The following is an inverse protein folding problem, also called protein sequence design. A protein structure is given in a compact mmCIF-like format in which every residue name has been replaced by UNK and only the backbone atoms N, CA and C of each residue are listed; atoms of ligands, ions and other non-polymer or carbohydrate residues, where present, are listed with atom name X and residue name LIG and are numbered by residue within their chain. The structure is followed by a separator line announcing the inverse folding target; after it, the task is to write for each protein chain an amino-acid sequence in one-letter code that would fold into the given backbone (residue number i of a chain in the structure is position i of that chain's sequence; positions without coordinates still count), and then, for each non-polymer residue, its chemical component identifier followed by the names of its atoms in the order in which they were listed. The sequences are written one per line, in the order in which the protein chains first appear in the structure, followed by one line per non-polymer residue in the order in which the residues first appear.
data_IF_936540926749
#
_entry.id   IF_936540926749
#
_cell.length_a   1.000
_cell.length_b   1.000
_cell.length_c   1.000
_cell.angle_alpha   90.00
_cell.angle_beta   90.00
_cell.angle_gamma   90.00
#
_symmetry.space_group_name_H-M   'P 1'
#
loop_
_entity.id
_entity.type
_entity.pdbx_description
1 polymer ?
#
# COMPACT_ATOMS: atom_id res chain seq x y z
N UNK A 1 -1.80 -0.64 -17.16
CA UNK A 1 -0.51 -0.22 -16.99
C UNK A 1 0.07 -0.39 -15.38
N UNK A 2 0.14 -1.53 -14.87
CA UNK A 2 0.82 -1.68 -13.74
C UNK A 2 1.76 -0.59 -12.93
N UNK A 3 0.86 -0.15 -11.84
CA UNK A 3 1.66 1.60 -11.12
C UNK A 3 3.27 1.04 -10.79
N UNK A 4 3.35 0.12 -10.82
CA UNK A 4 4.93 -0.41 -10.22
C UNK A 4 5.76 -0.40 -11.30
N UNK A 5 5.64 0.09 -12.68
CA UNK A 5 6.81 0.20 -13.46
C UNK A 5 7.97 1.63 -13.57
N UNK A 6 7.49 2.16 -12.65
CA UNK A 6 8.54 3.42 -12.32
C UNK A 6 9.21 3.59 -10.89
N UNK A 7 9.89 3.15 -10.53
CA UNK A 7 11.27 3.94 -10.13
C UNK A 7 12.32 3.00 -8.85
N UNK A 8 12.44 1.62 -9.58
CA UNK A 8 13.73 1.28 -8.64
C UNK A 8 15.32 1.26 -9.56
N UNK A 9 15.02 2.32 -10.98
CA UNK A 9 16.36 2.35 -11.69
C UNK A 9 17.04 3.62 -11.44
N UNK A 10 16.71 4.54 -10.53
CA UNK A 10 17.71 5.72 -10.89
C UNK A 10 18.67 5.93 -9.86
N UNK A 11 19.17 4.96 -8.67
CA UNK A 11 20.23 5.34 -8.19
C UNK A 11 21.56 4.16 -8.99
N UNK A 12 21.32 3.82 -10.18
CA UNK A 12 22.24 2.99 -10.69
C UNK A 12 22.53 3.84 -11.93
N UNK A 13 22.30 5.12 -12.31
CA UNK A 13 22.31 5.02 -13.83
C UNK A 13 22.84 6.81 -14.02
N UNK A 14 22.91 7.81 -13.10
CA UNK A 14 23.24 9.12 -13.36
C UNK A 14 24.74 9.37 -12.48
N UNK A 15 25.59 9.17 -14.01
CA UNK A 15 27.32 9.93 -13.71
C UNK A 15 26.27 10.56 -14.73
N UNK A 16 27.43 11.90 -15.21
CA UNK A 16 27.12 12.64 -16.74
C UNK A 16 25.57 12.85 -17.32
N UNK A 17 25.39 14.31 -17.23
CA UNK A 17 25.16 15.25 -18.03
C UNK A 17 24.34 16.69 -17.59
N UNK A 18 24.79 17.92 -17.92
CA UNK A 18 24.99 19.07 -17.45
C UNK A 18 24.21 19.74 -18.29
N UNK A 19 23.50 20.85 -18.33
CA UNK A 19 22.61 21.88 -19.15
C UNK A 19 21.31 21.39 -18.87
N UNK A 20 20.33 22.12 -19.12
CA UNK A 20 20.17 23.89 -19.15
C UNK A 20 18.73 24.60 -18.45
N UNK A 21 18.49 25.35 -17.60
CA UNK A 21 17.50 26.42 -17.65
C UNK A 21 16.81 26.91 -18.58
N UNK A 22 15.55 27.33 -18.52
CA UNK A 22 14.88 28.70 -18.98
C UNK A 22 13.32 28.06 -19.48
N UNK A 23 12.19 29.15 -20.03
CA UNK A 23 11.30 29.06 -18.59
C UNK A 23 9.90 29.62 -19.52
N UNK A 24 8.97 29.97 -18.60
CA UNK A 24 7.45 29.99 -18.30
C UNK A 24 6.98 30.53 -20.00
N UNK A 25 5.47 29.97 -20.32
CA UNK A 25 4.74 30.65 -21.41
C UNK A 25 3.32 30.25 -20.56
N UNK A 26 2.47 31.47 -20.61
CA UNK A 26 1.12 31.58 -20.83
C UNK A 26 0.16 31.70 -21.75
N UNK A 27 -0.94 31.43 -22.11
CA UNK A 27 -2.50 31.81 -22.33
C UNK A 27 -3.37 31.29 -22.88
N UNK A 28 -4.41 31.29 -22.08
CA UNK A 28 -5.81 31.39 -22.98
C UNK A 28 -6.54 30.47 -22.75
N UNK A 29 -7.65 30.18 -22.66
CA UNK A 29 -8.82 29.37 -23.63
C UNK A 29 -10.03 29.81 -22.86
N UNK A 30 -11.16 30.29 -23.79
CA UNK A 30 -12.59 31.20 -23.70
C UNK A 30 -13.53 30.46 -22.85
N UNK A 31 -14.31 31.19 -22.39
CA UNK A 31 -15.49 31.15 -21.47
C UNK A 31 -16.45 29.91 -22.40
N UNK A 32 -17.42 29.31 -21.32
CA UNK A 32 -18.82 28.78 -21.98
C UNK A 32 -19.96 29.17 -20.51
N UNK A 33 -20.47 29.67 -20.74
CA UNK A 33 -21.45 29.86 -19.90
C UNK A 33 -22.69 29.27 -19.25
N UNK A 34 -22.86 29.60 -17.84
CA UNK A 34 -23.53 28.85 -16.70
C UNK A 34 -24.64 29.34 -16.66
N UNK A 35 -25.58 29.32 -17.48
CA UNK A 35 -27.28 29.66 -18.17
C UNK A 35 -27.59 28.70 -18.59
N UNK A 36 -27.06 27.60 -19.00
CA UNK A 36 -28.00 26.14 -19.74
C UNK A 36 -27.84 24.78 -19.36
N UNK A 37 -27.60 25.18 -17.39
CA UNK A 37 -27.45 23.74 -17.00
C UNK A 37 -28.64 23.58 -15.86
N UNK A 38 -29.25 24.77 -15.44
CA UNK A 38 -29.82 25.15 -14.14
C UNK A 38 -31.77 25.24 -14.93
N UNK A 39 -32.10 24.20 -15.54
CA UNK A 39 -33.49 24.21 -15.98
C UNK A 39 -33.98 22.71 -16.01
N UNK A 40 -33.62 21.88 -14.95
CA UNK A 40 -34.36 20.89 -14.19
C UNK A 40 -34.35 20.64 -13.10
N UNK A 41 -34.65 21.31 -12.22
CA UNK A 41 -35.46 21.80 -10.85
C UNK A 41 -36.66 22.23 -10.91
N UNK A 42 -37.32 21.39 -10.08
CA UNK A 42 -39.05 21.54 -9.80
C UNK A 42 -39.96 21.92 -10.47
N UNK A 43 -40.86 20.76 -10.69
CA UNK A 43 -42.15 20.18 -10.16
C UNK A 43 -42.82 18.57 -9.38
N UNK A 44 -43.13 18.42 -8.40
CA UNK A 44 -44.10 17.74 -7.88
C UNK A 44 -44.22 18.08 -6.39
N UNK A 45 -45.21 18.24 -6.28
CA UNK A 45 -45.27 18.74 -4.25
C UNK A 45 -46.28 18.09 -4.04
N UNK A 46 -46.16 17.74 -2.79
CA UNK A 46 -46.76 16.74 -1.67
C UNK A 46 -47.98 15.65 -1.88
N UNK A 47 -47.55 14.73 -0.83
CA UNK A 47 -48.75 13.61 -0.54
C UNK A 47 -47.73 13.50 0.88
N UNK A 48 -48.49 13.99 2.13
CA UNK A 48 -48.33 13.79 3.48
C UNK A 48 -48.90 12.67 3.94
N UNK A 49 -49.12 11.49 4.28
CA UNK A 49 -49.43 10.61 4.99
C UNK A 49 -48.55 9.70 6.16
N UNK A 50 -49.31 10.23 7.35
CA UNK A 50 -48.70 9.04 8.63
C UNK A 50 -48.10 8.03 8.45
N UNK A 51 -46.90 7.77 9.17
CA UNK A 51 -46.49 6.53 10.40
C UNK A 51 -46.38 5.49 10.01
N UNK A 52 -45.61 4.85 9.46
CA UNK A 52 -45.09 3.65 10.45
C UNK A 52 -43.60 3.55 10.15
N UNK A 53 -43.01 3.38 11.22
CA UNK A 53 -41.79 3.19 11.91
C UNK A 53 -41.09 2.58 10.61
N UNK A 54 -40.23 2.71 10.16
CA UNK A 54 -39.45 1.82 9.32
C UNK A 54 -38.49 1.45 10.06
N UNK A 55 -38.34 0.62 11.13
CA UNK A 55 -36.90 0.36 11.54
C UNK A 55 -36.12 -0.38 10.35
N UNK A 56 -35.04 0.54 10.85
CA UNK A 56 -33.81 0.90 10.25
C UNK A 56 -33.20 -0.41 10.19
N UNK A 57 -34.01 -1.34 8.81
CA UNK A 57 -32.81 -2.66 8.27
C UNK A 57 -31.51 -2.55 8.13
N UNK A 58 -30.66 -1.94 8.86
CA UNK A 58 -29.47 -2.05 8.74
C UNK A 58 -28.75 -2.43 7.19
N UNK A 59 -28.32 -2.17 6.23
CA UNK A 59 -27.56 -3.05 5.22
C UNK A 59 -26.97 -4.30 5.65
N UNK A 60 -27.61 -5.54 4.80
CA UNK A 60 -26.56 -6.69 5.19
C UNK A 60 -24.71 -6.28 5.35
N UNK A 61 -24.54 -6.53 6.61
CA UNK A 61 -22.86 -6.69 6.91
C UNK A 61 -22.29 -6.90 5.44
N UNK A 62 -21.10 -6.19 4.89
CA UNK A 62 -20.43 -6.56 3.96
C UNK A 62 -19.65 -7.79 4.02
N UNK A 63 -19.39 -8.63 3.02
CA UNK A 63 -18.65 -10.02 3.73
C UNK A 63 -17.12 -9.61 3.78
N UNK A 64 -16.72 -9.70 5.22
CA UNK A 64 -15.36 -9.34 5.43
C UNK A 64 -14.69 -10.24 5.19
N UNK A 65 -14.43 -11.48 4.01
CA UNK A 65 -13.61 -12.14 3.60
C UNK A 65 -12.84 -11.26 2.15
N UNK A 66 -12.08 -11.77 1.83
CA UNK A 66 -10.99 -11.25 0.70
C UNK A 66 -11.76 -11.66 -0.54
N UNK A 67 -12.69 -10.49 -1.31
CA UNK A 67 -13.13 -10.90 -2.65
C UNK A 67 -11.73 -11.77 -3.63
N UNK A 68 -12.75 -12.25 -4.81
CA UNK A 68 -11.75 -13.20 -6.08
C UNK A 68 -10.81 -12.04 -6.64
N UNK A 69 -11.61 -10.82 -6.88
CA UNK A 69 -10.93 -9.56 -7.23
C UNK A 69 -9.51 -8.97 -6.71
N UNK A 70 -10.27 -8.97 -5.13
CA UNK A 70 -8.70 -8.34 -4.34
C UNK A 70 -7.72 -9.28 -3.92
N UNK A 71 -8.28 -10.94 -3.99
CA UNK A 71 -6.92 -12.35 -3.92
C UNK A 71 -6.19 -11.76 -5.12
N UNK A 72 -6.64 -11.61 -6.62
CA UNK A 72 -5.93 -11.69 -7.69
C UNK A 72 -5.33 -10.54 -7.49
N UNK A 73 -5.42 -9.39 -7.43
CA UNK A 73 -4.85 -7.63 -7.10
C UNK A 73 -3.72 -8.18 -5.95
N UNK A 74 -3.91 -9.04 -5.04
CA UNK A 74 -2.84 -8.89 -3.58
C UNK A 74 -1.68 -9.83 -4.42
N UNK A 75 -1.94 -11.38 -4.92
CA UNK A 75 -1.14 -12.48 -5.68
C UNK A 75 -0.23 -11.36 -6.34
N UNK A 76 -1.09 -10.37 -7.38
CA UNK A 76 -0.67 -10.35 -8.82
C UNK A 76 0.61 -8.68 -8.39
N UNK A 77 0.57 -7.88 -7.19
CA UNK A 77 1.09 -7.00 -6.14
C UNK A 77 2.70 -7.76 -5.60
N UNK A 78 2.70 -9.35 -5.18
CA UNK A 78 3.11 -9.85 -4.34
C UNK A 78 4.12 -10.69 -5.53
N UNK A 79 3.84 -11.30 -6.95
CA UNK A 79 4.14 -11.66 -7.62
C UNK A 79 5.98 -10.28 -8.44
N UNK A 80 4.66 -9.41 -9.25
CA UNK A 80 5.79 -7.88 -9.56
C UNK A 80 6.53 -7.83 -8.75
N UNK A 81 6.15 -7.25 -7.11
CA UNK A 81 7.58 -6.78 -6.21
C UNK A 81 8.31 -7.66 -5.83
N UNK A 82 7.88 -9.02 -5.56
CA UNK A 82 8.98 -9.67 -5.63
C UNK A 82 10.00 -10.26 -6.86
N UNK A 83 9.51 -10.14 -8.38
CA UNK A 83 10.52 -9.93 -9.05
C UNK A 83 11.19 -8.76 -9.12
N UNK A 84 10.95 -8.08 -9.22
CA UNK A 84 11.12 -6.11 -9.41
C UNK A 84 12.46 -6.01 -8.04
N UNK A 85 12.49 -6.66 -6.54
CA UNK A 85 13.19 -6.74 -5.59
C UNK A 85 14.01 -7.37 -6.08
N UNK A 86 14.13 -8.75 -6.43
CA UNK A 86 15.03 -9.52 -6.86
C UNK A 86 16.19 -9.16 -8.10
N UNK A 87 15.33 -8.88 -9.40
CA UNK A 87 15.83 -8.37 -10.32
C UNK A 87 17.40 -7.01 -9.45
N UNK A 88 16.72 -6.17 -8.68
CA UNK A 88 17.12 -4.94 -8.34
C UNK A 88 18.77 -5.78 -7.76
N UNK A 89 18.76 -6.61 -6.73
CA UNK A 89 19.70 -6.73 -5.98
C UNK A 89 20.32 -8.13 -6.84
N UNK A 90 19.89 -8.93 -7.69
CA UNK A 90 20.73 -10.59 -8.00
C UNK A 90 22.17 -9.90 -8.48
N UNK A 91 22.79 -8.96 -8.97
CA UNK A 91 24.02 -8.93 -9.33
C UNK A 91 25.06 -7.58 -9.08
N UNK A 92 24.43 -7.38 -7.58
CA UNK A 92 25.43 -6.63 -6.95
C UNK A 92 26.94 -7.10 -6.19
N UNK A 93 27.63 -6.76 -7.01
CA UNK A 93 29.31 -6.42 -6.12
C UNK A 93 28.91 -6.89 -4.83
N UNK A 94 30.30 -6.87 -3.95
CA UNK A 94 30.47 -7.00 -2.82
C UNK A 94 30.61 -5.65 -2.07
N UNK A 95 31.36 -4.71 -3.13
CA UNK A 95 31.37 -3.37 -3.22
C UNK A 95 29.99 -2.92 -3.18
N UNK A 96 29.25 -2.96 -4.34
CA UNK A 96 28.00 -2.54 -4.55
C UNK A 96 27.10 -3.12 -2.95
N UNK A 97 27.07 -4.22 -2.40
CA UNK A 97 26.08 -4.22 -1.21
C UNK A 97 26.59 -3.73 -0.11
N UNK A 98 28.00 -3.36 -0.15
CA UNK A 98 28.20 -2.23 1.00
C UNK A 98 28.48 -1.09 1.62
N UNK A 99 28.48 -0.60 -0.30
CA UNK A 99 28.51 0.98 -0.43
C UNK A 99 27.75 1.37 0.47
N UNK A 100 28.05 2.59 1.38
CA UNK A 100 27.29 3.63 2.00
C UNK A 100 27.57 5.09 1.92
N UNK A 101 26.31 5.77 0.84
CA UNK A 101 26.81 7.57 0.03
C UNK A 101 27.17 8.33 0.98
N UNK A 102 26.40 8.05 2.54
CA UNK A 102 27.45 8.72 3.42
C UNK A 102 27.16 8.06 5.66
N UNK A 103 27.55 8.61 6.05
CA UNK A 103 27.41 7.69 7.08
C UNK A 103 26.29 7.54 7.90
N UNK A 104 25.61 8.44 7.59
CA UNK A 104 23.99 8.28 8.00
C UNK A 104 23.26 7.86 7.28
N UNK A 105 23.25 7.11 6.38
CA UNK A 105 22.42 6.55 5.05
C UNK A 105 22.75 5.30 4.92
N UNK A 106 21.99 4.05 4.44
CA UNK A 106 22.05 2.67 4.52
C UNK A 106 22.48 2.31 3.29
N UNK A 107 23.20 1.36 3.02
CA UNK A 107 23.75 0.95 2.04
C UNK A 107 22.77 0.05 1.22
N UNK A 108 22.71 -0.17 0.27
CA UNK A 108 22.27 -1.47 -0.71
C UNK A 108 21.68 -2.57 -0.02
N UNK A 109 22.38 -3.17 0.28
CA UNK A 109 22.29 -4.81 1.78
C UNK A 109 21.42 -3.78 2.61
N UNK A 110 21.68 -2.79 3.27
CA UNK A 110 20.72 -2.82 4.48
C UNK A 110 19.29 -2.15 4.19
N UNK A 111 19.13 -1.89 2.92
CA UNK A 111 17.81 -1.72 2.37
C UNK A 111 17.24 -2.58 1.94
N UNK A 112 18.22 -3.76 1.46
CA UNK A 112 17.56 -5.22 0.99
C UNK A 112 16.77 -5.80 2.04
N UNK A 113 17.62 -6.01 3.29
CA UNK A 113 17.57 -6.41 4.61
C UNK A 113 16.38 -5.68 5.29
N UNK A 114 16.21 -4.54 5.23
CA UNK A 114 14.94 -3.58 5.61
C UNK A 114 13.54 -4.33 4.96
N UNK A 115 14.00 -4.60 4.08
CA UNK A 115 12.59 -4.93 3.26
C UNK A 115 12.23 -6.43 3.53
N UNK A 116 12.99 -7.30 3.59
CA UNK A 116 13.19 -8.48 4.11
C UNK A 116 12.27 -8.88 5.39
N UNK A 117 12.81 -8.05 6.32
CA UNK A 117 12.38 -7.59 7.58
C UNK A 117 10.87 -7.28 8.01
N UNK A 118 10.49 -5.95 7.26
CA UNK A 118 9.26 -5.32 6.74
C UNK A 118 8.28 -6.56 6.25
N UNK A 119 8.58 -7.41 5.17
CA UNK A 119 7.97 -8.38 4.89
C UNK A 119 7.12 -9.41 5.88
N UNK A 120 8.03 -9.89 6.63
CA UNK A 120 7.81 -10.50 7.41
C UNK A 120 7.17 -9.97 8.70
N UNK A 121 7.83 -8.53 8.88
CA UNK A 121 6.82 -8.12 10.28
C UNK A 121 5.14 -7.41 9.73
N UNK A 122 4.92 -7.71 8.71
CA UNK A 122 4.01 -6.98 7.76
C UNK A 122 2.47 -8.54 7.74
N UNK A 123 3.62 -9.55 7.24
CA UNK A 123 2.60 -10.94 7.96
C UNK A 123 2.09 -11.28 9.27
N UNK A 124 3.26 -10.79 9.98
CA UNK A 124 2.87 -11.24 11.52
C UNK A 124 2.01 -10.16 12.31
N UNK A 125 1.34 -8.93 11.33
CA UNK A 125 0.19 -7.91 11.49
C UNK A 125 -1.13 -8.36 11.07
N UNK A 126 -0.78 -9.31 10.17
CA UNK A 126 -2.23 -9.53 9.62
C UNK A 126 -2.05 -10.94 10.44
N UNK A 127 -1.15 -11.73 10.67
CA UNK A 127 -1.41 -12.82 11.55
C UNK A 127 -2.27 -12.27 13.35
N UNK A 128 -1.49 -11.22 13.26
CA UNK A 128 -2.40 -10.86 14.82
C UNK A 128 -3.94 -10.28 14.69
N UNK A 129 -3.70 -9.23 13.25
CA UNK A 129 -4.91 -8.99 13.67
C UNK A 129 -6.07 -9.61 13.90
N UNK A 130 -6.08 -11.04 13.03
CA UNK A 130 -6.70 -12.22 12.81
C UNK A 130 -7.01 -13.13 14.32
N UNK A 131 -5.63 -12.58 15.09
CA UNK A 131 -5.86 -13.33 16.36
C UNK A 131 -6.55 -12.57 17.48
N UNK A 132 -7.07 -11.23 17.24
CA UNK A 132 -8.21 -10.31 17.80
C UNK A 132 -9.35 -10.65 17.83
N UNK A 133 -10.53 -10.31 18.08
CA UNK A 133 -11.79 -10.46 18.27
C UNK A 133 -12.22 -9.80 17.52
N UNK A 134 -12.97 -10.00 16.08
CA UNK A 134 -13.73 -9.65 15.20
C UNK A 134 -14.62 -7.94 15.59
N UNK A 135 -14.17 -7.05 15.14
CA UNK A 135 -14.59 -5.96 15.40
C UNK A 135 -15.85 -5.63 14.93
N UNK A 136 -16.89 -5.48 15.38
CA UNK A 136 -18.27 -4.98 15.11
C UNK A 136 -18.24 -3.44 13.86
N UNK A 137 -17.48 -2.28 14.16
CA UNK A 137 -17.16 -1.48 13.61
C UNK A 137 -15.89 -1.47 12.68
N UNK A 138 -15.74 -2.96 12.21
CA UNK A 138 -14.68 -2.37 11.06
C UNK A 138 -14.85 -1.83 9.77
N UNK A 139 -16.19 -1.84 9.61
CA UNK A 139 -16.31 -1.14 8.44
C UNK A 139 -16.00 0.71 8.15
N UNK A 140 -16.68 0.96 9.81
CA UNK A 140 -16.81 2.41 9.84
C UNK A 140 -14.91 2.89 9.56
N UNK A 141 -14.60 1.94 10.92
CA UNK A 141 -12.93 2.26 10.84
C UNK A 141 -12.14 2.14 10.17
N UNK A 142 -12.19 1.36 8.73
CA UNK A 142 -11.27 1.27 8.08
C UNK A 142 -12.18 1.64 6.76
N UNK A 143 -12.72 2.20 6.53
CA UNK A 143 -13.73 3.11 5.43
C UNK A 143 -12.75 3.00 5.07
N UNK A 144 -12.18 3.46 3.14
CA UNK A 144 -11.16 4.04 2.17
C UNK A 144 -9.36 3.81 2.84
N UNK A 145 -9.79 3.22 3.47
CA UNK A 145 -8.06 2.45 4.02
C UNK A 145 -6.92 1.88 2.85
N UNK A 146 -8.00 1.14 2.12
CA UNK A 146 -7.77 -0.14 1.12
C UNK A 146 -6.95 1.32 -0.20
N UNK A 147 -7.91 1.61 -0.43
CA UNK A 147 -7.72 2.82 -1.65
C UNK A 147 -6.71 4.15 -1.10
N UNK A 148 -6.57 4.58 -0.07
CA UNK A 148 -5.21 5.18 1.09
C UNK A 148 -4.08 4.85 0.81
N UNK A 149 -4.07 3.66 1.49
CA UNK A 149 -2.66 2.94 1.19
C UNK A 149 -2.32 2.19 -0.10
N UNK A 150 -3.03 1.89 -1.35
CA UNK A 150 -2.75 1.89 -2.26
C UNK A 150 -2.12 3.62 -3.06
N UNK A 151 -2.81 4.67 -2.61
CA UNK A 151 -2.15 5.37 -2.98
C UNK A 151 -0.64 6.00 -2.53
N UNK A 152 -0.37 6.09 -1.32
CA UNK A 152 0.44 6.62 -0.11
C UNK A 152 1.47 5.56 -0.04
N UNK A 153 1.65 4.35 -0.22
CA UNK A 153 2.84 3.48 -0.11
C UNK A 153 3.64 3.35 -1.36
N UNK A 154 3.13 3.67 -2.26
CA UNK A 154 4.30 3.34 -3.92
C UNK A 154 4.37 5.44 -4.03
N UNK A 155 4.03 5.89 -3.07
CA UNK A 155 4.73 7.74 -3.13
C UNK A 155 5.71 7.83 -2.56
N UNK A 156 7.04 8.17 -3.10
CA UNK A 156 8.35 8.84 -2.73
C UNK A 156 7.91 10.46 -1.89
N UNK A 157 6.84 10.76 -2.29
CA UNK A 157 7.25 12.72 -1.76
C UNK A 157 7.28 12.76 -0.09
N UNK A 158 7.10 11.84 0.75
CA UNK A 158 7.00 11.74 2.25
C UNK A 158 8.37 10.48 2.51
N UNK A 159 9.00 11.11 3.74
CA UNK A 159 9.80 10.29 4.34
C UNK A 159 9.88 9.68 5.83
N UNK A 160 9.72 8.36 5.90
CA UNK A 160 9.13 7.73 7.26
C UNK A 160 10.33 7.22 8.08
N UNK A 161 10.08 7.05 9.37
CA UNK A 161 11.42 6.72 10.04
C UNK A 161 11.24 5.35 10.19
N UNK A 162 12.00 4.31 9.83
CA UNK A 162 11.64 2.96 10.28
C UNK A 162 11.75 2.37 11.66
N UNK A 163 10.90 2.08 12.48
CA UNK A 163 10.56 1.47 13.87
C UNK A 163 11.79 0.86 14.00
N UNK A 164 12.07 0.64 15.19
CA UNK A 164 13.59 -0.01 15.74
C UNK A 164 13.64 -1.92 14.97
N UNK A 165 12.21 -2.36 14.96
CA UNK A 165 12.17 -3.74 14.98
C UNK A 165 12.34 -4.37 13.63
N UNK A 166 12.21 -3.17 12.81
CA UNK A 166 12.32 -3.81 11.69
C UNK A 166 14.10 -2.80 10.50
N UNK A 167 14.69 -2.12 11.35
CA UNK A 167 15.98 -1.65 11.27
C UNK A 167 17.09 -2.96 10.68
N UNK A 168 17.58 -2.67 9.65
CA UNK A 168 18.58 -3.79 8.92
C UNK A 168 19.94 -3.59 10.06
N UNK A 169 20.45 -4.98 10.34
CA UNK A 169 21.55 -5.55 11.05
C UNK A 169 22.45 -4.89 10.56
N UNK A 170 22.56 -4.78 8.94
CA UNK A 170 24.23 -4.59 7.88
C UNK A 170 24.48 -5.56 8.19
N UNK A 171 24.34 -6.88 8.44
CA UNK A 171 25.24 -8.49 8.69
C UNK A 171 25.13 -9.44 7.50
N UNK A 172 23.65 -9.52 6.81
CA UNK A 172 23.57 -10.13 6.34
C UNK A 172 24.58 -10.47 4.55
N UNK A 173 24.63 -11.07 4.30
CA UNK A 173 24.76 -11.76 2.72
C UNK A 173 23.56 -11.32 1.77
N UNK A 174 24.39 -11.11 0.87
CA UNK A 174 23.46 -10.64 -0.73
C UNK A 174 22.60 -12.73 -0.40
N UNK A 175 22.97 -13.23 -0.45
CA UNK A 175 22.33 -14.67 -0.96
C UNK A 175 21.78 -15.24 0.78
N UNK A 176 22.04 -14.36 1.21
CA UNK A 176 20.83 -14.61 2.51
C UNK A 176 20.14 -13.62 2.71
N UNK A 177 20.06 -13.10 2.21
CA UNK A 177 18.77 -11.73 2.09
C UNK A 177 17.84 -12.30 1.37
N UNK A 178 18.24 -12.56 -0.15
CA UNK A 178 17.68 -13.44 -1.05
C UNK A 178 17.02 -14.94 -0.49
N UNK A 179 17.89 -15.44 0.11
CA UNK A 179 17.05 -16.80 0.72
C UNK A 179 16.04 -16.67 1.69
N UNK A 180 15.89 -15.66 2.73
CA UNK A 180 15.48 -15.23 3.83
C UNK A 180 13.88 -14.52 3.47
N UNK A 181 14.01 -13.77 2.13
CA UNK A 181 13.05 -12.80 1.63
C UNK A 181 12.20 -13.69 0.63
N UNK A 182 12.77 -14.81 -0.18
CA UNK A 182 11.73 -16.06 -0.85
C UNK A 182 11.14 -16.43 0.20
N UNK A 183 11.66 -17.21 1.07
CA UNK A 183 11.09 -17.69 2.10
C UNK A 183 9.74 -17.43 2.69
N UNK A 184 9.78 -16.14 3.42
CA UNK A 184 8.67 -15.04 3.47
C UNK A 184 7.51 -14.86 2.35
N UNK A 185 8.21 -14.48 1.41
CA UNK A 185 7.00 -14.23 0.40
C UNK A 185 6.43 -15.59 0.02
N UNK A 186 7.49 -16.63 -0.49
CA UNK A 186 6.53 -17.93 -0.41
C UNK A 186 5.28 -17.77 0.49
N UNK A 187 5.58 -17.65 2.06
CA UNK A 187 3.99 -17.67 2.62
C UNK A 187 3.40 -16.63 2.90
N UNK A 188 3.70 -15.56 2.27
CA UNK A 188 3.27 -14.60 2.14
C UNK A 188 1.73 -15.11 0.76
N UNK A 189 2.92 -15.36 -0.36
CA UNK A 189 1.53 -15.81 -1.07
C UNK A 189 0.84 -16.61 -0.79
N UNK A 190 1.15 -18.14 0.08
CA UNK A 190 0.45 -18.97 0.62
C UNK A 190 -0.75 -18.89 1.00
N UNK A 191 -0.49 -17.98 2.12
CA UNK A 191 -1.82 -17.11 2.80
C UNK A 191 -2.48 -16.34 1.88
N UNK A 192 -2.06 -15.49 0.99
CA UNK A 192 -3.61 -14.89 0.03
C UNK A 192 -3.52 -15.51 -0.98
N UNK A 193 -3.54 -17.17 -1.24
CA UNK A 193 -3.86 -17.78 -2.12
C UNK A 193 -5.03 -18.93 -1.50
N UNK A 194 -4.59 -19.45 -0.19
CA UNK A 194 -5.57 -20.28 0.52
C UNK A 194 -6.57 -19.56 1.65
N UNK A 195 -6.45 -17.96 2.17
CA UNK A 195 -6.93 -17.95 3.14
C UNK A 195 -8.39 -17.75 3.05
N UNK A 196 -9.49 -18.06 3.81
CA UNK A 196 -10.84 -17.78 3.72
C UNK A 196 -11.36 -17.26 4.87
N UNK A 197 -10.35 -16.80 5.65
CA UNK A 197 -10.74 -15.61 6.94
C UNK A 197 -11.35 -14.77 6.77
N UNK A 198 -12.07 -13.99 7.55
CA UNK A 198 -13.03 -12.81 7.56
C UNK A 198 -12.05 -11.89 7.53
N UNK A 199 -11.11 -11.40 7.10
CA UNK A 199 -9.65 -10.23 7.04
C UNK A 199 -10.17 -8.89 7.85
N UNK A 200 -10.86 -8.59 6.99
CA UNK A 200 -11.54 -7.61 7.19
C UNK A 200 -12.10 -6.82 8.53
N UNK A 201 -12.89 -8.06 8.88
CA UNK A 201 -13.97 -7.92 10.38
C UNK A 201 -12.26 -7.66 11.30
N UNK A 202 -11.33 -7.96 11.17
CA UNK A 202 -10.18 -8.21 12.15
C UNK A 202 -9.05 -7.35 12.14
N UNK A 203 -9.44 -6.01 13.17
CA UNK A 203 -8.45 -5.43 13.31
C UNK A 203 -7.48 -5.18 14.31
N UNK A 204 -6.47 -4.07 13.94
CA UNK A 204 -5.44 -3.71 15.20
C UNK A 204 -4.65 -2.04 14.47
N UNK A 205 -4.11 -1.18 15.65
CA UNK A 205 -3.98 -0.11 15.11
C UNK A 205 -2.44 -0.28 14.36
N UNK A 206 -2.49 0.74 13.75
CA UNK A 206 -0.65 1.11 12.93
C UNK A 206 -0.22 1.55 13.92
N UNK A 207 1.36 1.15 14.12
CA UNK A 207 2.23 2.57 15.07
C UNK A 207 2.17 3.60 14.47
N UNK A 208 2.68 4.38 12.87
CA UNK A 208 1.98 5.21 12.58
C UNK A 208 0.73 6.18 12.61
N UNK A 209 0.56 7.31 13.39
CA UNK A 209 -1.21 7.79 13.20
C UNK A 209 -1.44 7.90 12.02
N UNK A 210 -0.87 8.58 10.80
CA UNK A 210 -1.34 8.27 9.55
C UNK A 210 -2.35 7.28 9.00
N UNK A 211 -2.06 6.05 9.07
CA UNK A 211 -2.55 5.05 9.14
C UNK A 211 -3.88 4.45 9.94
N UNK A 212 -3.82 4.63 11.32
CA UNK A 212 -4.76 4.63 12.33
C UNK A 212 -4.99 3.29 12.23
N UNK A 213 -6.34 3.03 12.84
CA UNK A 213 -6.76 1.35 12.26
C UNK A 213 -6.78 0.85 11.47
N UNK A 214 -5.67 -0.42 10.92
CA UNK A 214 -6.26 -1.09 9.61
C UNK A 214 -7.09 -2.36 9.50
N UNK A 215 -7.64 -2.96 9.12
CA UNK A 215 -8.19 -4.54 9.01
C UNK A 215 -6.92 -5.33 8.76
N UNK A 216 -7.02 -7.00 8.63
CA UNK A 216 -5.91 -7.64 8.43
C UNK A 216 -5.89 -7.43 6.69
N UNK A 217 -6.92 -7.51 5.74
CA UNK A 217 -6.94 -7.43 4.77
C UNK A 217 -5.94 -5.71 4.12
N UNK A 218 -6.00 -4.82 5.14
CA UNK A 218 -5.29 -3.58 4.44
C UNK A 218 -3.86 -3.93 4.82
N UNK A 219 -3.64 -4.55 5.85
CA UNK A 219 -1.93 -5.20 6.59
C UNK A 219 -1.55 -5.86 5.41
N UNK A 220 -2.36 -6.38 4.72
CA UNK A 220 -1.39 -7.44 2.98
C UNK A 220 -1.37 -6.87 2.08
N UNK A 221 -2.06 -5.84 1.75
CA UNK A 221 -1.22 -4.89 0.45
C UNK A 221 -0.91 -3.76 0.42
#
# INVERSE_FOLDING_TARGET
MSPVRILSIFFIRRGLRLTRLTPAGKKARRSIDMKTLMALVSLILLCSSAGAGKLNQGSPASDPKMTSEERAKVIKWMIDSEKEYLDAIANLTEEQWRYKPSPFRWSVGEVAEHIMVTEKALLSRVEAALAEKPNPDWEKKTAGKAEFIERVMPSRTRRAQAPIEVRPSGKLSRDEVIRQYKQIRARSLEFAEKTDKPLKAHTIDHPFPVFNTLNAYDWLI
#
